data_IF_847372456731
#
_entry.id   IF_847372456731
#
_cell.length_a   1.000
_cell.length_b   1.000
_cell.length_c   1.000
_cell.angle_alpha   90.00
_cell.angle_beta   90.00
_cell.angle_gamma   90.00
#
_symmetry.space_group_name_H-M   'P 1'
#
loop_
_entity.id
_entity.type
_entity.pdbx_description
1 polymer ?
#
# COMPACT_ATOMS: atom_id res chain seq x y z
N UNK A 1 64.42 60.10 -12.67
CA UNK A 1 64.37 58.74 -11.50
C UNK A 1 62.46 58.63 -11.16
N UNK A 2 61.74 58.75 -12.33
CA UNK A 2 60.01 57.94 -11.65
C UNK A 2 59.66 56.91 -12.62
N UNK A 3 60.69 56.16 -12.90
CA UNK A 3 60.43 54.79 -13.70
C UNK A 3 60.67 53.22 -12.73
N UNK A 4 61.60 53.96 -11.90
CA UNK A 4 61.95 52.58 -10.70
C UNK A 4 60.47 52.51 -9.35
N UNK A 5 59.98 53.52 -9.22
CA UNK A 5 58.63 53.81 -8.49
C UNK A 5 57.24 52.73 -8.79
N UNK A 6 57.50 53.39 -10.01
CA UNK A 6 56.11 52.43 -11.24
C UNK A 6 56.16 51.19 -11.45
N UNK A 7 57.93 50.79 -11.80
CA UNK A 7 58.31 49.65 -11.48
C UNK A 7 57.34 48.58 -9.85
N UNK A 8 57.87 49.26 -9.25
CA UNK A 8 58.17 48.93 -7.39
C UNK A 8 56.40 48.93 -7.02
N UNK A 9 56.06 49.66 -7.27
CA UNK A 9 54.50 49.46 -7.28
C UNK A 9 53.43 48.17 -7.81
N UNK A 10 53.69 48.10 -9.44
CA UNK A 10 53.56 47.04 -10.15
C UNK A 10 53.97 45.59 -9.56
N UNK A 11 54.48 45.49 -8.73
CA UNK A 11 55.52 44.51 -8.18
C UNK A 11 54.97 43.94 -6.91
N UNK A 12 54.50 44.88 -6.36
CA UNK A 12 53.51 45.47 -4.97
C UNK A 12 52.24 44.61 -4.96
N UNK A 13 51.71 44.99 -5.89
CA UNK A 13 50.18 44.80 -6.69
C UNK A 13 50.73 43.30 -6.87
N UNK A 14 51.32 42.44 -7.45
CA UNK A 14 51.20 41.22 -7.82
C UNK A 14 51.18 40.18 -6.59
N UNK A 15 51.72 40.60 -5.65
CA UNK A 15 51.79 40.00 -4.49
C UNK A 15 50.37 39.64 -3.51
N UNK A 16 49.91 40.89 -3.81
CA UNK A 16 48.93 41.08 -2.86
C UNK A 16 47.36 39.76 -3.35
N UNK A 17 47.07 39.52 -4.42
CA UNK A 17 46.17 38.25 -5.16
C UNK A 17 46.69 36.91 -4.95
N UNK A 18 47.83 36.52 -4.44
CA UNK A 18 48.29 35.14 -4.09
C UNK A 18 47.31 34.30 -3.08
N UNK A 19 46.63 34.86 -2.48
CA UNK A 19 46.19 34.15 -0.97
C UNK A 19 44.70 34.59 -0.74
N UNK A 20 43.88 33.85 -1.51
CA UNK A 20 42.73 33.58 -1.30
C UNK A 20 42.35 32.02 -0.91
N UNK A 21 42.28 31.54 -0.17
CA UNK A 21 42.26 30.20 0.37
C UNK A 21 41.21 29.46 -0.49
N UNK A 22 41.61 28.17 -1.08
CA UNK A 22 40.83 27.47 -1.89
C UNK A 22 39.32 26.92 -1.53
N UNK A 23 38.32 27.27 -2.22
CA UNK A 23 36.98 27.03 -1.51
C UNK A 23 36.79 25.52 -1.13
N UNK A 24 36.02 25.94 0.58
CA UNK A 24 35.76 24.46 1.29
C UNK A 24 35.17 23.59 0.01
N UNK A 25 36.01 22.30 -0.11
CA UNK A 25 34.74 21.42 -0.54
C UNK A 25 33.18 20.95 -0.42
N UNK A 26 32.55 21.18 -0.94
CA UNK A 26 30.78 21.17 -1.02
C UNK A 26 30.58 19.81 0.34
N UNK A 27 29.95 20.58 0.86
CA UNK A 27 29.09 19.15 2.05
C UNK A 27 28.78 18.09 1.53
N UNK A 28 28.64 16.86 1.81
CA UNK A 28 26.83 16.17 1.28
C UNK A 28 26.17 16.33 1.76
N UNK A 29 25.73 17.22 2.96
CA UNK A 29 24.53 18.03 3.60
C UNK A 29 23.96 18.96 2.31
N UNK A 30 24.98 19.95 2.06
CA UNK A 30 24.60 20.97 1.04
C UNK A 30 24.12 20.42 -0.84
N UNK A 31 24.82 19.36 -0.84
CA UNK A 31 24.32 18.63 -2.29
C UNK A 31 22.97 18.09 -2.02
N UNK A 32 22.56 17.63 -0.70
CA UNK A 32 21.49 16.81 0.04
C UNK A 32 20.24 18.06 -0.32
N UNK A 33 20.51 18.82 0.24
CA UNK A 33 19.55 20.36 0.44
C UNK A 33 19.21 21.04 -0.83
N UNK A 34 20.38 21.15 -1.84
CA UNK A 34 20.22 21.41 -3.07
C UNK A 34 20.34 20.83 -4.64
N UNK A 35 19.10 20.23 -4.63
CA UNK A 35 19.47 19.65 -5.77
C UNK A 35 19.75 19.45 -7.53
N UNK A 36 19.59 21.23 -7.49
CA UNK A 36 20.70 21.65 -8.92
C UNK A 36 21.88 21.73 -8.56
N UNK A 37 22.06 21.54 -7.25
CA UNK A 37 23.77 21.37 -7.45
C UNK A 37 24.35 20.25 -7.36
N UNK A 38 23.48 19.42 -6.76
CA UNK A 38 23.52 17.73 -7.18
C UNK A 38 23.89 17.38 -8.28
N UNK A 39 22.92 17.49 -9.20
CA UNK A 39 22.80 17.29 -10.52
C UNK A 39 23.94 17.62 -11.19
N UNK A 40 24.09 18.98 -11.04
CA UNK A 40 25.96 19.86 -11.72
C UNK A 40 26.79 19.34 -11.35
N UNK A 41 27.26 18.92 -10.35
CA UNK A 41 28.11 17.94 -9.69
C UNK A 41 28.05 16.78 -10.03
N UNK A 42 27.48 16.04 -10.63
CA UNK A 42 27.38 14.72 -10.36
C UNK A 42 27.19 14.37 -12.20
N UNK A 43 27.24 15.84 -13.02
CA UNK A 43 27.28 16.17 -14.65
C UNK A 43 28.86 16.08 -14.44
N UNK A 44 29.47 17.07 -14.02
CA UNK A 44 31.06 17.16 -13.81
C UNK A 44 31.71 15.83 -13.38
N UNK A 45 31.34 15.50 -12.43
CA UNK A 45 31.95 13.92 -12.28
C UNK A 45 31.94 13.18 -12.86
N UNK A 46 31.14 12.89 -13.77
CA UNK A 46 30.96 11.94 -15.03
C UNK A 46 31.47 12.24 -16.17
N UNK A 47 31.98 13.00 -16.09
CA UNK A 47 32.75 13.66 -17.80
C UNK A 47 34.45 12.74 -17.08
N UNK A 48 35.07 12.97 -16.69
CA UNK A 48 36.04 12.21 -16.31
C UNK A 48 36.06 11.31 -15.05
N UNK A 49 35.57 10.35 -14.64
CA UNK A 49 35.42 9.16 -13.50
C UNK A 49 36.78 8.78 -13.14
N UNK A 50 38.15 8.52 -13.60
CA UNK A 50 39.01 7.66 -13.30
C UNK A 50 39.64 8.90 -12.65
N UNK A 51 39.79 10.41 -12.73
CA UNK A 51 40.02 11.37 -12.27
C UNK A 51 39.88 11.60 -11.12
N UNK A 52 38.29 11.80 -11.43
CA UNK A 52 37.47 11.79 -10.28
C UNK A 52 37.00 10.74 -8.90
N UNK A 53 37.59 10.02 -9.07
CA UNK A 53 37.22 8.62 -8.43
C UNK A 53 37.40 9.07 -6.99
N UNK A 54 38.32 10.20 -6.53
CA UNK A 54 38.86 10.09 -5.02
C UNK A 54 39.02 11.78 -4.40
N UNK A 55 38.47 12.27 -5.88
CA UNK A 55 37.92 13.46 -5.38
C UNK A 55 36.52 13.98 -4.57
N UNK A 56 37.40 14.71 -2.95
CA UNK A 56 36.22 14.83 -2.06
C UNK A 56 34.97 15.42 -2.55
N UNK A 57 34.54 16.26 -3.86
CA UNK A 57 33.40 16.85 -4.08
C UNK A 57 32.82 15.81 -4.98
N UNK A 58 33.00 15.22 -5.45
CA UNK A 58 32.04 13.79 -5.96
C UNK A 58 32.08 12.75 -5.46
N UNK A 59 32.88 12.65 -4.10
CA UNK A 59 32.60 11.49 -3.58
C UNK A 59 31.07 12.00 -2.29
N UNK A 60 31.46 13.13 -2.42
CA UNK A 60 30.24 14.01 -1.49
C UNK A 60 28.86 14.07 -1.75
N UNK A 61 28.91 14.40 -3.28
CA UNK A 61 28.22 14.38 -4.34
C UNK A 61 27.56 12.92 -4.54
N UNK A 62 27.96 11.40 -4.45
CA UNK A 62 27.58 10.52 -4.89
C UNK A 62 26.61 9.71 -3.62
N UNK A 63 27.52 10.43 -2.55
CA UNK A 63 27.08 9.58 -0.90
C UNK A 63 25.73 10.57 -1.07
N UNK A 64 25.72 12.11 -1.41
CA UNK A 64 24.35 12.69 -1.43
C UNK A 64 23.44 11.44 -2.22
N UNK A 65 23.85 11.08 -3.19
CA UNK A 65 22.95 10.74 -4.21
C UNK A 65 22.22 9.22 -3.33
N UNK A 66 23.31 8.20 -2.81
CA UNK A 66 22.64 7.66 -2.14
C UNK A 66 21.54 7.96 -0.55
N UNK A 67 22.14 8.92 -0.10
CA UNK A 67 21.58 9.33 1.15
C UNK A 67 19.44 9.45 0.26
N UNK A 68 19.63 10.49 -0.85
CA UNK A 68 18.51 10.85 -1.13
C UNK A 68 17.45 9.93 -1.81
N UNK A 69 18.39 8.96 -2.40
CA UNK A 69 17.63 7.54 -2.70
C UNK A 69 16.95 6.42 -1.79
N UNK A 70 17.74 6.54 -0.68
CA UNK A 70 17.63 6.01 0.58
C UNK A 70 16.14 6.58 1.56
N UNK A 71 16.37 8.05 1.34
CA UNK A 71 15.20 8.60 1.84
C UNK A 71 13.67 8.40 1.01
N UNK A 72 13.67 7.91 -0.55
CA UNK A 72 12.69 8.10 -1.36
C UNK A 72 12.59 6.62 -1.31
N UNK A 73 13.23 5.18 -0.81
CA UNK A 73 12.92 4.12 -1.10
C UNK A 73 12.20 4.08 -0.06
N UNK A 74 12.48 4.78 1.28
CA UNK A 74 11.42 5.03 2.71
C UNK A 74 10.40 5.25 2.82
N UNK A 75 10.17 6.42 1.94
CA UNK A 75 9.02 7.21 1.58
C UNK A 75 7.92 6.39 1.06
N UNK A 76 8.64 6.01 0.03
CA UNK A 76 7.68 4.52 -0.97
C UNK A 76 7.01 3.56 -0.03
N UNK A 77 8.41 3.15 0.15
CA UNK A 77 7.97 2.16 0.99
C UNK A 77 6.18 2.33 2.47
N UNK A 78 6.56 3.32 3.15
CA UNK A 78 5.71 4.05 3.85
C UNK A 78 4.20 4.02 3.51
N UNK A 79 4.55 4.93 2.21
CA UNK A 79 2.98 5.26 1.28
C UNK A 79 2.79 3.99 0.82
N UNK A 80 2.87 2.29 0.50
CA UNK A 80 2.40 1.87 0.07
C UNK A 80 1.91 1.09 1.19
N UNK A 81 2.86 1.17 2.31
CA UNK A 81 2.45 0.75 3.73
C UNK A 81 0.72 1.06 4.28
N UNK A 82 0.62 2.56 3.99
CA UNK A 82 -0.64 3.53 4.53
C UNK A 82 -1.65 2.52 2.84
N UNK A 83 -1.53 2.81 1.76
CA UNK A 83 -2.10 2.58 0.81
C UNK A 83 -2.91 1.10 1.22
N UNK A 84 -2.02 0.10 1.51
CA UNK A 84 -2.50 -1.45 2.11
C UNK A 84 -3.07 -1.36 3.56
N UNK A 85 -2.70 -0.24 4.37
CA UNK A 85 -3.90 -0.01 5.21
C UNK A 85 -5.04 0.14 5.17
N UNK A 86 -5.02 1.61 4.40
CA UNK A 86 -6.48 2.22 4.04
C UNK A 86 -7.39 0.43 3.19
N UNK A 87 -6.45 0.15 2.32
CA UNK A 87 -7.40 -0.79 1.45
C UNK A 87 -7.75 -2.29 2.37
N UNK A 88 -7.30 -2.53 3.43
CA UNK A 88 -7.56 -3.25 4.66
C UNK A 88 -8.75 -3.18 5.16
N UNK A 89 -8.83 -2.13 5.83
CA UNK A 89 -9.80 -1.02 6.98
C UNK A 89 -10.87 -0.92 6.16
N UNK A 90 -10.98 -0.45 4.85
CA UNK A 90 -12.15 -0.14 4.21
C UNK A 90 -12.41 -1.84 3.85
N UNK A 91 -11.77 -2.62 3.32
CA UNK A 91 -12.48 -4.19 3.49
C UNK A 91 -13.25 -4.64 4.12
N UNK A 92 -12.43 -4.78 5.51
CA UNK A 92 -12.85 -4.76 6.87
C UNK A 92 -14.26 -4.21 7.32
N UNK A 93 -14.84 -2.81 6.83
CA UNK A 93 -15.72 -2.03 6.77
C UNK A 93 -16.86 -2.75 6.13
N UNK A 94 -16.53 -2.77 4.88
CA UNK A 94 -17.91 -3.51 3.80
C UNK A 94 -17.73 -5.20 3.99
N UNK A 95 -17.05 -5.99 4.80
CA UNK A 95 -17.16 -6.87 5.36
C UNK A 95 -18.44 -7.06 6.64
N UNK A 96 -18.39 -6.56 7.72
CA UNK A 96 -18.86 -5.77 9.03
C UNK A 96 -20.60 -5.73 8.50
N UNK A 97 -20.27 -4.91 7.36
CA UNK A 97 -21.96 -3.80 7.08
C UNK A 97 -22.75 -5.06 6.24
N UNK A 98 -21.81 -5.76 5.41
CA UNK A 98 -21.93 -6.90 4.76
C UNK A 98 -23.03 -7.96 5.67
N UNK A 99 -22.26 -8.35 6.79
CA UNK A 99 -22.57 -9.22 7.88
C UNK A 99 -24.07 -9.07 9.08
N UNK A 100 -23.76 -7.83 8.77
CA UNK A 100 -25.02 -6.87 9.63
C UNK A 100 -25.83 -6.74 8.57
N UNK A 101 -26.05 -6.58 7.65
CA UNK A 101 -27.29 -6.48 6.88
C UNK A 101 -27.77 -8.16 6.48
N UNK A 102 -26.93 -9.25 6.23
CA UNK A 102 -27.28 -10.51 6.48
C UNK A 102 -28.16 -11.05 7.63
N UNK A 103 -27.65 -10.82 8.77
CA UNK A 103 -28.40 -10.68 10.25
C UNK A 103 -29.73 -9.79 10.38
N UNK A 104 -29.42 -8.62 9.69
CA UNK A 104 -30.84 -7.81 9.92
C UNK A 104 -31.71 -8.71 8.32
N UNK A 105 -31.40 -8.98 7.43
CA UNK A 105 -32.46 -9.72 6.77
C UNK A 105 -33.09 -10.80 7.09
N UNK A 106 -32.21 -11.95 7.75
CA UNK A 106 -32.40 -13.33 8.40
C UNK A 106 -33.50 -12.76 9.60
N UNK A 107 -33.34 -11.72 10.44
CA UNK A 107 -34.27 -11.53 11.57
C UNK A 107 -35.15 -10.77 10.69
N UNK A 108 -35.65 -10.12 9.61
CA UNK A 108 -36.66 -9.57 9.15
C UNK A 108 -37.70 -10.63 8.84
N UNK A 109 -36.79 -12.01 8.00
CA UNK A 109 -37.24 -12.80 8.15
C UNK A 109 -37.65 -13.74 8.57
N UNK A 110 -37.39 -13.91 9.75
CA UNK A 110 -38.03 -14.65 11.00
C UNK A 110 -39.30 -14.46 11.29
N UNK A 111 -39.18 -12.40 11.52
CA UNK A 111 -40.41 -12.04 11.90
C UNK A 111 -41.54 -12.01 10.96
N UNK A 112 -41.30 -12.15 9.75
CA UNK A 112 -42.18 -12.29 8.64
C UNK A 112 -43.16 -13.83 8.45
N UNK A 113 -42.07 -14.88 8.66
CA UNK A 113 -42.63 -15.83 9.23
C UNK A 113 -43.28 -16.62 9.99
N UNK A 114 -42.51 -15.60 11.48
CA UNK A 114 -43.82 -15.97 12.67
C UNK A 114 -45.20 -15.05 12.23
N UNK A 115 -45.06 -13.74 11.91
CA UNK A 115 -46.16 -13.16 11.37
C UNK A 115 -47.28 -14.11 10.63
N UNK A 116 -46.93 -14.48 9.06
CA UNK A 116 -47.56 -15.46 8.52
C UNK A 116 -47.73 -16.63 8.82
N UNK A 117 -47.28 -17.37 9.82
CA UNK A 117 -47.43 -18.67 10.96
C UNK A 117 -48.79 -18.18 11.70
N UNK A 118 -48.80 -16.97 12.67
CA UNK A 118 -49.81 -16.54 13.05
C UNK A 118 -50.92 -16.22 12.13
N UNK A 119 -50.73 -15.41 11.34
CA UNK A 119 -51.87 -15.51 10.19
C UNK A 119 -52.64 -16.69 9.53
N UNK A 120 -51.93 -17.49 9.72
CA UNK A 120 -52.53 -19.09 9.05
C UNK A 120 -53.00 -20.06 10.00
N UNK A 121 -52.49 -20.08 11.22
CA UNK A 121 -52.85 -20.39 12.38
C UNK A 121 -53.50 -19.91 13.71
N UNK A 122 -53.70 -18.48 13.43
CA UNK A 122 -53.53 -17.90 15.18
C UNK A 122 -55.25 -17.45 15.05
N UNK A 123 -55.76 -18.13 14.61
CA UNK A 123 -57.54 -18.04 14.08
C UNK A 123 -57.94 -19.27 14.89
N UNK A 124 -58.11 -18.84 15.50
CA UNK A 124 -59.01 -20.34 16.67
C UNK A 124 -58.56 -20.57 18.04
N UNK A 125 -58.53 -19.94 19.04
CA UNK A 125 -58.96 -20.11 20.36
C UNK A 125 -60.27 -20.07 20.38
N UNK A 126 -61.37 -21.29 20.96
CA UNK A 126 -62.30 -21.34 20.78
C UNK A 126 -62.55 -20.16 22.16
N UNK A 127 -63.77 -19.28 22.15
CA UNK A 127 -64.06 -18.52 23.39
C UNK A 127 -64.10 -19.75 24.34
N UNK A 128 -63.51 -19.23 25.93
CA UNK A 128 -63.30 -20.00 27.20
C UNK A 128 -65.32 -20.40 26.99
N UNK A 129 -64.90 -21.79 27.25
CA UNK A 129 -66.16 -22.30 27.81
C UNK A 129 -65.61 -22.34 28.92
N UNK A 130 -66.22 -21.50 30.11
CA UNK A 130 -66.06 -22.28 31.27
C UNK A 130 -66.86 -23.35 31.61
N UNK A 131 -65.83 -24.04 32.21
CA UNK A 131 -65.93 -25.49 32.98
C UNK A 131 -66.14 -26.24 32.52
N UNK A 132 -65.64 -27.18 31.88
CA UNK A 132 -65.51 -28.67 32.51
C UNK A 132 -64.46 -29.87 32.46
N UNK A 133 -64.00 -29.92 33.40
CA UNK A 133 -62.66 -30.70 33.92
C UNK A 133 -62.95 -32.09 33.42
N UNK A 134 -62.32 -32.39 32.16
CA UNK A 134 -62.02 -34.12 31.55
C UNK A 134 -60.42 -34.28 31.04
N UNK A 135 -60.05 -35.23 31.82
CA UNK A 135 -58.65 -35.77 31.99
C UNK A 135 -57.86 -35.70 30.74
N UNK A 136 -56.92 -35.10 30.43
CA UNK A 136 -56.11 -35.54 29.49
C UNK A 136 -54.38 -35.79 30.14
N UNK A 137 -54.42 -36.52 30.90
CA UNK A 137 -52.94 -37.62 30.97
C UNK A 137 -52.72 -38.18 29.72
N UNK A 138 -51.56 -38.71 29.57
CA UNK A 138 -51.08 -39.08 28.89
C UNK A 138 -50.74 -38.45 27.24
N UNK A 139 -49.93 -37.78 26.90
CA UNK A 139 -48.81 -38.43 25.36
C UNK A 139 -47.75 -37.40 25.71
N UNK A 140 -47.10 -37.25 26.84
CA UNK A 140 -45.45 -37.05 26.53
C UNK A 140 -44.92 -37.85 25.86
N UNK A 141 -44.33 -37.27 24.53
CA UNK A 141 -43.33 -38.30 23.80
C UNK A 141 -42.20 -38.62 24.74
N UNK A 142 -41.87 -39.60 25.31
CA UNK A 142 -41.20 -40.64 25.55
C UNK A 142 -38.96 -40.15 24.84
N UNK A 143 -38.53 -38.93 25.72
CA UNK A 143 -37.21 -38.47 25.27
C UNK A 143 -36.86 -40.27 25.30
N UNK A 144 -36.81 -40.52 23.97
CA UNK A 144 -35.11 -41.89 23.93
C UNK A 144 -33.80 -41.02 24.02
N UNK A 145 -33.48 -40.99 25.41
CA UNK A 145 -32.00 -40.47 25.34
C UNK A 145 -31.60 -41.83 24.86
N UNK A 146 -30.48 -41.77 23.64
CA UNK A 146 -29.44 -43.05 24.11
C UNK A 146 -28.40 -42.80 24.75
N UNK A 147 -28.22 -43.81 25.39
CA UNK A 147 -27.30 -44.15 26.27
C UNK A 147 -25.94 -44.33 25.43
N UNK A 148 -24.93 -43.50 26.34
CA UNK A 148 -23.81 -43.89 26.62
C UNK A 148 -22.86 -44.99 26.73
N UNK A 149 -22.57 -45.71 25.34
CA UNK A 149 -21.75 -47.04 25.40
C UNK A 149 -20.20 -46.50 26.02
N UNK A 150 -19.90 -46.97 27.06
CA UNK A 150 -18.46 -46.49 27.35
C UNK A 150 -17.80 -48.04 27.46
N UNK A 151 -16.16 -48.14 27.64
CA UNK A 151 -15.62 -48.08 25.94
C UNK A 151 -14.84 -49.84 26.77
N UNK A 152 -14.34 -49.95 25.27
CA UNK A 152 -13.22 -51.13 25.50
C UNK A 152 -12.96 -51.26 24.06
N UNK A 153 -11.99 -49.71 23.75
CA UNK A 153 -10.38 -50.96 23.60
C UNK A 153 -10.14 -51.73 22.22
N UNK A 154 -9.84 -50.87 21.07
CA UNK A 154 -8.75 -51.74 20.11
C UNK A 154 -7.78 -50.46 19.63
N UNK A 155 -6.56 -50.35 20.00
CA UNK A 155 -5.08 -49.91 19.47
C UNK A 155 -4.93 -49.51 18.21
N UNK A 156 -3.58 -48.38 17.33
CA UNK A 156 -3.81 -47.76 16.84
C UNK A 156 -3.10 -48.33 15.73
N UNK A 157 -3.70 -48.13 14.76
CA UNK A 157 -3.08 -48.35 12.65
C UNK A 157 -2.75 -47.58 11.87
N UNK A 158 -1.99 -46.65 11.98
CA UNK A 158 -0.89 -46.22 10.49
C UNK A 158 -2.11 -44.76 10.28
N UNK A 159 -1.27 -43.69 10.49
CA UNK A 159 -1.29 -42.90 9.06
C UNK A 159 -0.31 -41.13 9.38
N UNK A 160 0.89 -41.38 9.90
CA UNK A 160 1.52 -40.05 9.53
C UNK A 160 0.98 -39.16 8.47
N UNK A 161 -0.09 -38.41 8.86
CA UNK A 161 -0.43 -37.38 7.43
C UNK A 161 0.26 -36.14 8.13
N UNK A 162 1.11 -35.82 7.39
CA UNK A 162 1.58 -34.56 7.84
C UNK A 162 0.97 -34.02 6.83
N UNK A 163 -0.04 -32.48 7.58
CA UNK A 163 -0.64 -31.95 6.37
C UNK A 163 0.06 -31.47 5.25
N UNK A 164 0.26 -31.66 4.28
CA UNK A 164 0.34 -31.23 3.17
C UNK A 164 0.58 -29.89 2.75
N UNK A 165 1.91 -29.28 2.89
CA UNK A 165 1.61 -27.59 2.64
C UNK A 165 1.81 -27.88 0.89
N UNK A 166 0.63 -28.40 0.08
CA UNK A 166 0.52 -28.45 -1.44
C UNK A 166 -0.92 -27.37 -1.48
N UNK A 167 -0.80 -25.92 -1.36
CA UNK A 167 -1.52 -25.33 -1.35
C UNK A 167 -1.25 -23.95 -1.45
N UNK A 168 -0.20 -22.87 -2.12
CA UNK A 168 0.06 -21.72 -2.37
C UNK A 168 -0.44 -21.48 -3.22
N UNK A 169 -1.79 -20.53 -3.03
CA UNK A 169 -2.79 -19.91 -4.07
C UNK A 169 -2.12 -18.46 -3.81
N UNK A 170 -1.07 -18.10 -4.16
CA UNK A 170 -0.23 -16.77 -4.60
C UNK A 170 -0.37 -16.60 -6.20
N UNK A 171 -1.06 -15.90 -6.13
CA UNK A 171 -1.52 -15.29 -7.45
C UNK A 171 0.32 -15.15 -8.31
N UNK A 172 0.39 -16.13 -9.51
CA UNK A 172 1.71 -15.56 -10.42
C UNK A 172 1.63 -14.52 -11.13
N UNK A 173 2.61 -13.14 -10.94
CA UNK A 173 2.31 -12.16 -11.46
C UNK A 173 2.99 -12.61 -12.75
N UNK A 174 2.22 -12.80 -13.75
CA UNK A 174 2.50 -12.53 -15.13
C UNK A 174 3.01 -11.47 -14.96
N UNK A 175 4.46 -11.20 -14.98
CA UNK A 175 5.09 -9.86 -15.96
C UNK A 175 5.01 -10.51 -17.25
N UNK A 176 3.94 -9.63 -17.60
CA UNK A 176 3.54 -9.58 -19.32
C UNK A 176 4.66 -8.17 -19.52
N UNK A 177 6.11 -8.25 -20.49
CA UNK A 177 6.43 -7.29 -20.77
C UNK A 177 5.70 -6.16 -21.01
N UNK A 178 5.62 -4.98 -20.91
CA UNK A 178 4.92 -4.16 -21.81
C UNK A 178 5.47 -3.95 -22.81
N UNK A 179 4.61 -4.71 -23.47
CA UNK A 179 4.43 -4.18 -25.55
C UNK A 179 4.80 -2.86 -25.77
N UNK A 180 5.39 -2.46 -26.00
CA UNK A 180 5.46 -1.14 -26.55
C UNK A 180 4.85 -1.13 -27.47
N UNK A 181 3.44 -0.53 -27.56
CA UNK A 181 3.18 0.31 -28.51
C UNK A 181 3.46 1.05 -29.95
N UNK A 182 3.99 1.08 -30.94
CA UNK A 182 4.47 1.90 -31.57
C UNK A 182 3.71 3.47 -31.22
N UNK A 183 4.48 4.59 -30.99
CA UNK A 183 3.76 5.44 -31.05
C UNK A 183 2.79 6.08 -32.25
N UNK A 184 1.31 6.13 -31.95
CA UNK A 184 0.97 7.24 -32.76
C UNK A 184 1.29 8.34 -33.86
N UNK A 185 1.79 8.35 -35.04
CA UNK A 185 2.45 10.07 -35.28
C UNK A 185 1.65 11.17 -35.05
N UNK A 186 2.59 11.86 -35.03
CA UNK A 186 2.18 13.22 -34.69
C UNK A 186 0.88 13.66 -36.18
N UNK A 187 -0.28 13.85 -35.82
CA UNK A 187 -1.21 14.28 -37.09
C UNK A 187 -0.29 15.94 -37.41
N UNK A 188 0.19 16.24 -38.28
CA UNK A 188 0.59 17.64 -38.87
C UNK A 188 -0.79 18.81 -38.98
N UNK A 189 -1.13 19.85 -37.40
CA UNK A 189 -1.87 20.08 -37.99
C UNK A 189 -1.90 21.60 -38.70
N UNK A 190 -1.93 21.55 -40.23
CA UNK A 190 -1.94 22.90 -40.72
C UNK A 190 -2.55 23.76 -40.56
N UNK A 191 -1.88 25.15 -40.67
CA UNK A 191 -2.38 26.19 -40.16
C UNK A 191 -3.83 26.96 -40.91
N UNK A 192 -4.23 27.77 -40.47
CA UNK A 192 -5.37 28.58 -41.00
C UNK A 192 -6.90 27.92 -41.33
N UNK A 193 -7.90 28.77 -40.93
CA UNK A 193 -8.20 30.03 -41.23
C UNK A 193 -9.43 30.79 -40.24
N UNK A 194 -9.08 31.84 -40.15
CA UNK A 194 -10.02 32.62 -39.30
C UNK A 194 -11.25 33.00 -40.28
N UNK A 195 -12.09 32.59 -39.78
CA UNK A 195 -13.55 33.32 -40.16
C UNK A 195 -14.72 33.40 -39.25
N UNK A 196 -14.56 35.32 -38.95
CA UNK A 196 -15.56 35.68 -38.53
C UNK A 196 -17.10 35.72 -39.37
N UNK A 197 -18.13 35.03 -38.20
CA UNK A 197 -19.23 36.25 -38.55
C UNK A 197 -20.23 36.41 -37.43
N UNK A 198 -20.89 37.47 -37.25
CA UNK A 198 -21.65 37.63 -36.31
C UNK A 198 -23.04 36.93 -36.29
#
# INVERSE_FOLDING_TARGET
MMKIHATALLAGACMAVGCSPEPPTRSVQEFVDNPILLEAAMVRCAQNRVETRYDAECVNARQAVSLVEAREERARREALEAQSARKREALRRTQEAAAEARRRSEEAERLRAEAEYLAQFGEGLPPAQSEEEEDLEANVPGAVLPMPDDPADMTPAGGEATPGNEGGNAPVAETGSPQVEPAAEPVEGKPGTAESVD
#
